data_IF_815129960654
#
_entry.id   IF_815129960654
#
_cell.length_a   1.000
_cell.length_b   1.000
_cell.length_c   1.000
_cell.angle_alpha   90.00
_cell.angle_beta   90.00
_cell.angle_gamma   90.00
#
_symmetry.space_group_name_H-M   'P 1'
#
loop_
_entity.id
_entity.type
_entity.pdbx_description
1 polymer ?
#
# COMPACT_ATOMS: atom_id res chain seq x y z
N UNK A 1 -6.04 34.23 -0.77
CA UNK A 1 -7.17 35.03 -1.14
C UNK A 1 -7.42 36.75 -1.42
N UNK A 2 -7.14 37.19 -0.60
CA UNK A 2 -6.97 38.99 -0.29
C UNK A 2 -5.97 39.43 -1.25
N UNK A 3 -5.16 38.99 -2.08
CA UNK A 3 -4.32 39.10 -3.24
C UNK A 3 -5.09 38.93 -4.36
N UNK A 4 -5.52 38.05 -4.74
CA UNK A 4 -6.25 37.69 -5.79
C UNK A 4 -7.60 38.44 -6.02
N UNK A 5 -8.00 38.84 -5.46
CA UNK A 5 -9.25 39.80 -5.02
C UNK A 5 -9.01 41.28 -5.66
N UNK A 6 -7.38 41.44 -5.21
CA UNK A 6 -6.77 43.04 -5.36
C UNK A 6 -6.69 43.25 -6.20
N UNK A 7 -5.96 42.11 -7.01
CA UNK A 7 -5.26 42.18 -8.40
C UNK A 7 -5.23 40.66 -8.59
N UNK A 8 -5.98 40.36 -9.94
CA UNK A 8 -6.07 38.74 -10.46
C UNK A 8 -4.34 39.06 -11.39
N UNK A 9 -4.15 39.75 -11.77
CA UNK A 9 -2.80 40.13 -12.69
C UNK A 9 -1.61 39.78 -12.37
N UNK A 10 -1.01 40.49 -11.15
CA UNK A 10 -0.13 40.64 -10.12
C UNK A 10 0.30 39.04 -9.41
N UNK A 11 -1.23 38.17 -9.11
CA UNK A 11 -1.33 37.14 -8.46
C UNK A 11 -1.27 36.25 -9.46
N UNK A 12 -1.65 35.57 -11.04
CA UNK A 12 -1.01 35.10 -12.24
C UNK A 12 0.00 35.14 -12.45
N UNK A 13 0.60 36.68 -12.77
CA UNK A 13 2.10 37.09 -12.81
C UNK A 13 3.32 36.17 -12.22
N UNK A 14 2.82 36.38 -11.02
CA UNK A 14 3.76 35.58 -9.63
C UNK A 14 3.44 33.92 -9.72
N UNK A 15 2.84 33.69 -10.37
CA UNK A 15 2.21 31.99 -10.24
C UNK A 15 1.74 31.22 -9.19
N UNK A 16 1.55 32.16 -8.21
CA UNK A 16 1.05 31.79 -7.14
C UNK A 16 -0.21 30.97 -7.05
N UNK A 17 -0.61 30.46 -7.92
CA UNK A 17 -2.34 29.16 -8.28
C UNK A 17 -0.82 28.12 -8.37
N UNK A 18 0.13 28.07 -9.03
CA UNK A 18 1.04 26.98 -9.38
C UNK A 18 1.69 26.76 -8.10
N UNK A 19 2.57 27.70 -7.29
CA UNK A 19 3.16 27.82 -6.35
C UNK A 19 1.90 26.79 -4.47
N UNK A 20 1.18 27.14 -4.75
CA UNK A 20 0.28 26.69 -3.75
C UNK A 20 0.39 25.74 -3.08
N UNK A 21 0.33 24.53 -3.63
CA UNK A 21 0.73 23.15 -2.96
C UNK A 21 1.66 23.08 -2.22
N UNK A 22 3.09 23.81 -3.12
CA UNK A 22 4.36 23.40 -2.74
C UNK A 22 4.41 24.40 -1.20
N UNK A 23 3.83 25.84 -1.39
CA UNK A 23 3.51 26.52 -0.07
C UNK A 23 2.74 26.30 0.98
N UNK A 24 2.16 25.01 0.61
CA UNK A 24 1.08 24.38 1.76
C UNK A 24 1.75 23.04 1.99
N UNK A 25 2.45 22.70 1.06
CA UNK A 25 3.15 21.57 1.71
C UNK A 25 3.83 21.19 3.11
N UNK A 26 4.40 22.17 3.69
CA UNK A 26 5.27 22.20 5.12
C UNK A 26 4.20 22.62 6.33
N UNK A 27 3.32 23.42 5.91
CA UNK A 27 1.88 23.17 6.78
C UNK A 27 1.38 21.71 6.57
N UNK A 28 0.61 21.15 5.73
CA UNK A 28 0.57 19.34 5.62
C UNK A 28 1.39 18.57 6.53
N UNK A 29 2.95 18.39 6.54
CA UNK A 29 4.00 17.86 6.87
C UNK A 29 3.81 18.46 8.49
N UNK A 30 3.66 19.20 8.84
CA UNK A 30 3.65 19.87 10.73
C UNK A 30 2.75 19.20 10.90
N UNK A 31 1.50 18.92 10.35
CA UNK A 31 0.17 18.41 10.54
C UNK A 31 0.32 17.23 11.07
N UNK A 32 0.83 16.45 10.24
CA UNK A 32 1.08 15.14 10.20
C UNK A 32 2.14 13.79 10.62
N UNK A 33 3.04 15.33 12.01
CA UNK A 33 4.57 14.95 12.36
C UNK A 33 4.53 13.50 12.99
N UNK A 34 3.36 13.32 13.62
CA UNK A 34 2.62 12.15 14.71
C UNK A 34 1.86 11.09 14.22
N UNK A 35 1.66 11.02 12.88
CA UNK A 35 0.76 10.56 12.12
C UNK A 35 1.71 9.63 11.81
N UNK A 36 0.92 8.11 12.38
CA UNK A 36 1.15 6.67 11.40
C UNK A 36 0.07 6.23 10.75
N UNK A 37 0.39 6.43 9.85
CA UNK A 37 -0.67 6.04 8.23
C UNK A 37 -1.63 4.21 8.91
N UNK A 38 -0.54 3.48 9.83
CA UNK A 38 -1.11 1.77 9.77
C UNK A 38 -1.64 2.11 11.07
N UNK A 39 -1.19 2.41 11.94
CA UNK A 39 -1.80 2.76 13.55
C UNK A 39 -3.09 3.76 13.58
N UNK A 40 -3.02 4.86 13.51
CA UNK A 40 -4.26 5.74 13.35
C UNK A 40 -5.67 5.28 13.08
N UNK A 41 -4.99 4.89 11.36
CA UNK A 41 -6.49 4.62 10.83
C UNK A 41 -7.03 5.73 10.61
N UNK A 42 -6.79 6.81 10.68
CA UNK A 42 -7.39 8.20 10.39
C UNK A 42 -7.77 8.07 9.02
N UNK A 43 -8.59 7.86 8.06
CA UNK A 43 -9.13 8.59 6.79
C UNK A 43 -8.06 9.99 6.29
N UNK A 44 -7.58 9.69 5.37
CA UNK A 44 -7.36 11.75 5.02
C UNK A 44 -8.26 12.72 5.15
N UNK A 45 -9.28 12.35 4.46
CA UNK A 45 -10.78 13.41 4.95
C UNK A 45 -11.15 14.13 6.19
N UNK A 46 -10.45 12.97 7.25
CA UNK A 46 -10.40 13.64 8.82
C UNK A 46 -9.52 13.90 9.18
N UNK A 47 -8.48 14.16 8.62
CA UNK A 47 -7.16 15.32 8.70
C UNK A 47 -7.56 16.96 8.78
N UNK A 48 -6.88 17.68 10.13
CA UNK A 48 -7.45 18.87 10.37
C UNK A 48 -6.72 19.49 9.17
N UNK A 49 -5.68 19.23 8.58
CA UNK A 49 -5.06 19.86 7.30
C UNK A 49 -6.01 19.98 6.23
N UNK A 50 -6.73 18.72 5.93
CA UNK A 50 -7.83 18.71 4.57
C UNK A 50 -8.60 19.94 5.28
N UNK A 51 -9.24 19.89 6.40
CA UNK A 51 -10.55 20.81 6.67
C UNK A 51 -9.81 22.49 6.57
N UNK A 52 -8.50 22.38 6.53
CA UNK A 52 -7.94 24.15 6.52
C UNK A 52 -7.67 24.41 5.19
N UNK A 53 -7.56 23.05 4.18
CA UNK A 53 -7.14 23.68 2.62
C UNK A 53 -8.32 24.00 2.07
N UNK A 54 -9.39 23.05 3.14
CA UNK A 54 -10.88 23.08 2.13
C UNK A 54 -11.85 24.21 2.28
N UNK A 55 -11.34 24.99 3.19
CA UNK A 55 -12.22 26.22 3.46
C UNK A 55 -11.15 27.36 2.44
N UNK A 56 -9.89 27.02 2.36
CA UNK A 56 -9.32 28.03 1.02
C UNK A 56 -9.77 28.50 -0.01
N UNK A 57 -9.98 26.53 -0.87
CA UNK A 57 -10.74 26.27 -1.72
C UNK A 57 -11.90 26.82 -2.18
N UNK A 58 -13.00 26.87 -0.92
CA UNK A 58 -14.05 27.36 -0.84
C UNK A 58 -14.26 28.94 -0.90
N UNK A 59 -13.27 29.74 -0.14
CA UNK A 59 -13.08 30.89 -0.44
C UNK A 59 -12.50 31.12 -1.88
N UNK A 60 -11.57 30.49 -2.87
CA UNK A 60 -11.04 30.91 -4.04
C UNK A 60 -12.01 30.40 -4.97
N UNK A 61 -13.31 29.46 -5.00
CA UNK A 61 -14.23 29.27 -5.53
C UNK A 61 -15.14 30.17 -5.17
N UNK A 62 -15.78 30.71 -4.08
CA UNK A 62 -16.41 32.00 -4.19
C UNK A 62 -15.93 33.48 -4.83
N UNK A 63 -14.93 33.44 -4.78
CA UNK A 63 -14.42 34.59 -5.42
C UNK A 63 -14.43 34.65 -6.95
N UNK A 64 -14.17 32.95 -7.64
CA UNK A 64 -14.59 32.77 -8.72
C UNK A 64 -15.63 32.77 -9.48
N UNK A 65 -16.87 32.30 -8.76
CA UNK A 65 -18.32 32.96 -8.67
C UNK A 65 -18.85 34.37 -8.97
N UNK A 66 -17.96 35.23 -8.14
CA UNK A 66 -18.21 36.72 -8.12
C UNK A 66 -17.46 37.50 -9.11
N UNK A 67 -16.66 36.84 -9.58
CA UNK A 67 -16.12 37.59 -11.47
C UNK A 67 -16.15 36.88 -12.03
N UNK A 68 -16.65 36.47 -13.54
CA UNK A 68 -16.02 35.86 -14.50
C UNK A 68 -14.93 36.24 -15.35
N UNK A 69 -13.95 36.62 -14.74
CA UNK A 69 -12.53 37.17 -15.27
C UNK A 69 -11.80 35.99 -14.29
N UNK A 70 -12.08 35.77 -13.08
CA UNK A 70 -11.12 34.79 -11.98
C UNK A 70 -11.61 33.58 -12.10
N UNK A 71 -11.09 32.75 -13.34
CA UNK A 71 -11.67 31.14 -13.34
C UNK A 71 -10.59 30.79 -12.47
N UNK A 72 -10.75 29.61 -11.40
CA UNK A 72 -10.09 28.61 -10.74
C UNK A 72 -8.87 27.92 -11.76
N UNK A 73 -7.93 28.10 -11.05
CA UNK A 73 -7.09 27.24 -12.10
C UNK A 73 -6.73 25.91 -11.50
N UNK A 74 -6.47 25.19 -12.59
CA UNK A 74 -6.27 23.47 -12.09
C UNK A 74 -5.75 23.02 -11.25
N UNK A 75 -4.76 23.99 -10.59
CA UNK A 75 -4.21 23.87 -9.40
C UNK A 75 -4.23 24.09 -8.01
N UNK A 76 -5.59 24.92 -8.24
CA UNK A 76 -6.40 25.13 -7.20
C UNK A 76 -7.42 24.47 -6.89
N UNK A 77 -7.77 24.17 -7.95
CA UNK A 77 -9.28 22.89 -7.89
C UNK A 77 -8.34 21.42 -7.13
N UNK A 78 -7.35 21.19 -8.01
CA UNK A 78 -6.58 20.36 -7.49
C UNK A 78 -6.04 20.34 -5.91
N UNK A 79 -5.67 21.19 -4.93
CA UNK A 79 -5.12 21.31 -4.43
C UNK A 79 -4.86 19.99 -3.04
N UNK A 80 -5.97 19.69 -2.77
CA UNK A 80 -6.30 18.56 -1.97
C UNK A 80 -5.39 17.02 -2.84
N UNK A 81 -5.86 16.93 -3.94
CA UNK A 81 -4.73 15.94 -4.28
C UNK A 81 -3.59 15.73 -4.62
N UNK A 82 -3.43 16.76 -4.84
CA UNK A 82 -1.59 17.23 -5.10
C UNK A 82 -1.17 17.32 -3.66
N UNK A 83 -1.84 17.75 -3.11
CA UNK A 83 -1.15 17.59 -1.25
C UNK A 83 -0.85 15.73 -0.78
N UNK A 84 -1.92 15.67 -1.13
CA UNK A 84 -2.23 13.88 -1.29
C UNK A 84 -0.69 13.24 -1.84
N UNK A 85 -0.69 13.83 -3.10
CA UNK A 85 0.36 12.94 -3.73
C UNK A 85 1.66 13.12 -3.46
N UNK A 86 2.18 15.01 -2.82
CA UNK A 86 3.45 15.02 -2.37
C UNK A 86 3.60 15.09 -1.43
N UNK A 87 3.10 14.62 -0.38
CA UNK A 87 3.46 14.75 1.02
C UNK A 87 2.40 13.52 1.92
N UNK A 88 1.31 12.65 1.50
CA UNK A 88 0.67 11.95 2.09
C UNK A 88 1.25 10.08 1.27
N UNK A 89 1.31 10.34 -0.04
CA UNK A 89 1.57 9.36 -0.69
C UNK A 89 3.13 8.61 -0.27
N UNK A 90 4.01 10.16 -0.19
CA UNK A 90 5.50 9.41 0.36
C UNK A 90 5.47 8.40 1.81
N UNK A 91 4.66 9.30 2.49
CA UNK A 91 4.62 8.62 3.96
C UNK A 91 3.76 7.48 4.03
N UNK A 92 3.04 7.34 3.18
CA UNK A 92 2.46 5.91 2.87
C UNK A 92 3.05 4.78 2.38
N UNK A 93 3.91 5.15 1.67
CA UNK A 93 4.65 4.71 0.69
C UNK A 93 6.05 3.83 1.77
N UNK A 94 6.70 4.73 2.67
CA UNK A 94 7.27 4.36 3.47
C UNK A 94 6.52 3.65 4.30
N UNK A 95 5.46 3.79 5.17
CA UNK A 95 4.47 2.69 6.13
C UNK A 95 4.68 1.63 5.78
N UNK A 96 4.26 1.07 4.39
CA UNK A 96 4.25 0.13 3.70
C UNK A 96 5.43 -0.67 3.25
N UNK A 97 6.64 0.22 3.09
CA UNK A 97 8.20 -0.51 3.16
C UNK A 97 8.57 -1.18 4.77
N UNK A 98 8.51 -0.22 5.65
CA UNK A 98 9.12 -0.39 6.46
C UNK A 98 8.45 -0.96 7.76
N UNK A 99 7.23 -0.80 7.84
CA UNK A 99 6.00 -0.51 8.94
C UNK A 99 5.31 -1.83 8.81
N UNK A 100 5.04 -2.00 7.77
CA UNK A 100 3.97 -3.00 7.31
C UNK A 100 3.97 -4.29 7.30
N UNK A 101 3.49 -5.29 8.38
CA UNK A 101 3.73 -6.55 8.39
C UNK A 101 2.62 -7.40 7.08
N UNK A 102 2.94 -7.66 6.19
CA UNK A 102 2.36 -8.59 5.29
C UNK A 102 1.57 -10.35 5.93
N UNK A 103 2.47 -10.73 6.61
CA UNK A 103 2.00 -12.15 7.09
C UNK A 103 0.74 -11.36 8.23
N UNK A 104 0.44 -10.12 9.06
CA UNK A 104 -0.49 -10.11 9.89
C UNK A 104 -1.82 -9.81 9.06
N UNK A 105 -2.86 -10.11 9.10
CA UNK A 105 -3.82 -10.15 9.10
C UNK A 105 -4.40 -8.76 9.02
N UNK A 106 -4.29 -8.11 10.51
CA UNK A 106 -4.90 -6.88 11.03
C UNK A 106 -3.96 -6.08 10.06
N UNK A 107 -2.35 -5.90 10.28
CA UNK A 107 -2.04 -5.02 9.68
C UNK A 107 -2.00 -4.98 8.21
N UNK A 108 -1.67 -6.09 7.50
CA UNK A 108 -2.90 -5.80 5.96
C UNK A 108 -4.31 -5.53 5.90
N UNK A 109 -5.22 -5.55 6.58
CA UNK A 109 -6.22 -4.79 6.78
C UNK A 109 -6.26 -3.30 6.47
N UNK A 110 -5.56 -2.47 7.63
CA UNK A 110 -5.23 -1.36 8.14
C UNK A 110 -4.45 -0.81 6.33
N UNK A 111 -3.52 -1.50 6.11
CA UNK A 111 -2.52 -1.10 4.83
C UNK A 111 -3.38 -0.98 3.60
N UNK A 112 -3.73 -1.90 3.44
CA UNK A 112 -5.27 -2.05 2.60
C UNK A 112 -6.22 -0.82 2.18
N UNK A 113 -6.56 -0.96 3.68
CA UNK A 113 -7.66 0.81 3.55
C UNK A 113 -6.90 2.16 3.42
N UNK A 114 -5.74 1.65 4.03
CA UNK A 114 -4.52 3.24 3.79
C UNK A 114 -4.16 3.30 2.34
N UNK A 115 -3.87 2.57 1.73
CA UNK A 115 -3.80 2.86 0.07
C UNK A 115 -4.85 3.00 -0.84
N UNK A 116 -6.18 2.34 -0.29
CA UNK A 116 -6.80 2.95 -1.00
C UNK A 116 -7.71 4.43 -0.71
N UNK A 117 -7.56 4.54 0.34
CA UNK A 117 -7.93 5.97 0.78
C UNK A 117 -7.23 7.26 -0.30
N UNK A 118 -6.19 6.61 -0.10
CA UNK A 118 -4.72 7.43 -0.90
C UNK A 118 -5.50 7.28 -2.10
N UNK A 119 -5.33 6.46 -2.85
CA UNK A 119 -5.87 5.76 -4.65
C UNK A 119 -7.14 6.57 -4.63
N UNK A 120 -8.15 6.90 -3.84
CA UNK A 120 -9.18 7.79 -4.17
C UNK A 120 -8.69 9.43 -5.18
N UNK A 121 -7.88 9.89 -4.52
CA UNK A 121 -7.00 11.36 -4.53
C UNK A 121 -5.87 11.24 -5.81
N UNK A 122 -5.24 10.32 -5.82
CA UNK A 122 -4.09 10.41 -7.07
C UNK A 122 -4.50 9.32 -7.88
N UNK A 123 -5.50 8.77 -8.21
CA UNK A 123 -5.52 7.92 -9.67
C UNK A 123 -5.65 8.27 -10.75
N UNK A 124 -6.89 9.42 -10.93
CA UNK A 124 -6.81 10.28 -11.92
C UNK A 124 -5.52 11.39 -12.07
N UNK A 125 -5.44 11.55 -11.02
CA UNK A 125 -4.19 13.00 -11.16
C UNK A 125 -3.02 12.56 -11.58
N UNK A 126 -2.34 11.71 -10.81
CA UNK A 126 -1.21 10.97 -11.55
C UNK A 126 -1.26 9.28 -11.13
N UNK A 127 -1.74 8.67 -12.24
CA UNK A 127 -1.61 7.40 -12.50
C UNK A 127 -0.19 6.82 -12.14
N UNK A 128 1.03 7.28 -12.10
CA UNK A 128 2.18 7.36 -12.64
C UNK A 128 2.85 6.84 -10.99
N UNK A 129 2.26 7.66 -10.03
CA UNK A 129 2.48 8.11 -8.67
C UNK A 129 1.36 6.88 -7.83
N UNK A 130 0.06 6.43 -8.37
CA UNK A 130 -0.88 5.67 -7.93
C UNK A 130 0.21 3.88 -8.41
N UNK A 131 0.62 4.12 -9.35
CA UNK A 131 1.45 2.65 -9.85
C UNK A 131 2.58 2.79 -8.95
N UNK A 132 3.03 3.41 -8.76
CA UNK A 132 4.67 3.33 -7.56
C UNK A 132 4.24 2.87 -6.25
N UNK A 133 2.98 3.56 -5.46
CA UNK A 133 2.78 3.10 -4.59
C UNK A 133 1.90 1.30 -4.59
N UNK A 134 1.29 0.75 -5.60
CA UNK A 134 0.99 -0.76 -5.61
C UNK A 134 2.47 -1.42 -6.33
N UNK A 135 3.32 -0.82 -6.60
CA UNK A 135 4.46 -1.28 -6.63
C UNK A 135 5.22 -1.76 -5.61
N UNK A 136 5.19 -0.84 -4.43
CA UNK A 136 5.77 -0.75 -3.52
C UNK A 136 5.02 -1.87 -2.31
N UNK A 137 3.94 -1.92 -2.70
CA UNK A 137 3.03 -3.05 -1.71
C UNK A 137 3.50 -4.00 -2.47
N UNK A 138 3.28 -4.80 -3.65
CA UNK A 138 4.06 -6.13 -4.40
C UNK A 138 5.34 -6.53 -4.19
N UNK A 139 6.22 -5.53 -3.57
CA UNK A 139 7.73 -5.31 -3.84
C UNK A 139 7.79 -5.93 -1.91
N UNK A 140 6.84 -4.94 -1.37
CA UNK A 140 7.24 -5.45 0.29
C UNK A 140 6.80 -6.69 0.88
N UNK A 141 5.67 -7.35 0.18
CA UNK A 141 5.58 -8.48 -0.17
C UNK A 141 6.23 -9.80 -0.61
N UNK A 142 7.63 -9.36 -1.45
CA UNK A 142 8.00 -10.25 -2.21
C UNK A 142 9.70 -10.29 -1.07
N UNK A 143 9.65 -8.91 -0.19
CA UNK A 143 11.03 -9.19 0.45
C UNK A 143 10.33 -9.61 1.60
N UNK A 144 9.26 -10.16 2.38
CA UNK A 144 8.97 -10.90 3.18
C UNK A 144 8.92 -12.19 2.92
N UNK A 145 9.08 -12.47 1.52
CA UNK A 145 8.59 -14.18 0.50
C UNK A 145 10.13 -14.15 0.61
N UNK A 146 11.37 -13.76 0.15
CA UNK A 146 12.68 -13.62 0.06
C UNK A 146 13.00 -14.28 1.87
N UNK A 147 12.84 -13.50 2.51
CA UNK A 147 12.98 -13.31 4.13
C UNK A 147 12.46 -15.60 4.16
N UNK A 148 10.89 -15.69 4.22
CA UNK A 148 10.86 -17.20 4.19
C UNK A 148 11.36 -18.25 3.30
N UNK A 149 11.96 -17.48 2.03
CA UNK A 149 12.51 -18.57 1.25
C UNK A 149 13.81 -19.60 1.40
N UNK A 150 14.54 -18.40 2.33
CA UNK A 150 16.28 -18.83 2.88
C UNK A 150 15.37 -19.70 3.47
N UNK A 151 14.74 -20.01 4.74
CA UNK A 151 14.42 -20.58 5.91
C UNK A 151 13.89 -21.88 5.32
N UNK A 152 13.11 -21.99 3.95
CA UNK A 152 13.00 -23.26 3.53
C UNK A 152 13.71 -23.88 2.66
N UNK A 153 15.11 -23.38 2.04
CA UNK A 153 16.11 -24.10 1.22
C UNK A 153 17.00 -24.93 2.17
N UNK A 154 16.89 -24.15 3.79
CA UNK A 154 17.74 -24.90 4.55
C UNK A 154 17.82 -26.40 4.88
N UNK A 155 16.66 -26.58 4.81
CA UNK A 155 15.63 -28.02 5.10
C UNK A 155 15.92 -29.10 4.01
N UNK A 156 16.40 -28.69 2.46
CA UNK A 156 16.01 -29.45 1.65
C UNK A 156 18.02 -30.19 1.28
N UNK A 157 18.66 -29.51 2.02
CA UNK A 157 20.00 -29.65 2.38
C UNK A 157 20.35 -30.80 3.34
N UNK A 158 19.28 -31.91 3.41
CA UNK A 158 19.29 -33.58 3.73
C UNK A 158 20.27 -33.82 4.79
N UNK A 159 20.71 -33.42 5.65
CA UNK A 159 21.99 -34.06 6.77
C UNK A 159 21.64 -33.38 8.37
N UNK A 160 20.31 -32.45 8.58
CA UNK A 160 20.56 -32.02 9.92
C UNK A 160 19.51 -33.16 10.47
N UNK A 161 19.66 -34.24 11.77
CA UNK A 161 18.64 -35.07 12.30
C UNK A 161 18.09 -33.88 13.32
N UNK A 162 17.47 -32.69 13.29
CA UNK A 162 17.77 -31.72 14.42
C UNK A 162 16.40 -31.47 14.11
N UNK A 163 15.10 -31.86 15.14
CA UNK A 163 13.94 -31.21 14.97
C UNK A 163 13.61 -29.52 15.07
N UNK A 164 15.04 -28.75 15.08
CA UNK A 164 15.00 -27.63 15.22
C UNK A 164 14.29 -26.49 13.50
N UNK A 165 15.15 -27.94 12.46
CA UNK A 165 15.31 -27.17 11.17
C UNK A 165 13.85 -27.39 10.62
N UNK A 166 13.16 -28.66 10.86
CA UNK A 166 11.86 -29.13 10.25
C UNK A 166 11.14 -27.70 11.18
N UNK A 167 11.18 -27.94 12.36
CA UNK A 167 9.87 -26.65 13.26
C UNK A 167 10.52 -25.46 12.07
N UNK A 168 11.50 -24.87 11.86
CA UNK A 168 11.77 -23.69 10.80
C UNK A 168 11.10 -23.84 9.65
N UNK A 169 11.02 -24.60 9.14
CA UNK A 169 10.52 -24.82 8.20
C UNK A 169 9.18 -25.14 7.90
N UNK A 170 8.38 -25.51 8.80
CA UNK A 170 7.11 -25.55 9.00
C UNK A 170 6.38 -23.75 9.63
N UNK A 171 7.65 -23.56 10.29
CA UNK A 171 6.78 -21.71 10.37
C UNK A 171 7.01 -21.30 9.57
N UNK A 172 7.85 -21.24 8.80
CA UNK A 172 8.37 -20.48 7.13
C UNK A 172 7.35 -20.91 6.27
N UNK A 173 6.92 -22.00 5.94
CA UNK A 173 5.97 -22.61 5.05
C UNK A 173 4.31 -21.94 5.80
N UNK A 174 3.84 -22.07 7.14
CA UNK A 174 3.33 -21.50 7.54
C UNK A 174 2.62 -20.14 7.14
N UNK A 175 3.86 -19.28 7.34
CA UNK A 175 4.05 -17.50 6.86
C UNK A 175 3.91 -17.38 5.19
N UNK A 176 4.05 -18.47 4.63
CA UNK A 176 3.73 -18.30 3.32
C UNK A 176 2.56 -18.32 2.89
N UNK A 177 1.80 -19.01 3.69
CA UNK A 177 0.82 -19.46 3.89
C UNK A 177 -0.21 -18.27 4.25
N UNK A 178 0.20 -17.56 4.90
CA UNK A 178 -0.38 -16.39 5.36
C UNK A 178 -0.26 -15.66 4.80
N UNK A 179 0.76 -15.03 3.80
CA UNK A 179 1.31 -14.17 2.59
C UNK A 179 0.21 -14.58 1.59
N UNK A 180 -0.16 -15.89 0.96
CA UNK A 180 -1.09 -15.82 0.00
C UNK A 180 -2.19 -15.43 0.29
N UNK A 181 -2.76 -15.85 1.74
CA UNK A 181 -4.41 -15.63 2.17
C UNK A 181 -4.46 -14.19 1.89
N UNK A 182 -3.03 -13.78 2.59
CA UNK A 182 -3.48 -12.14 3.04
C UNK A 182 -2.98 -11.12 1.48
N UNK A 183 -2.37 -11.60 0.14
CA UNK A 183 -2.43 -11.07 -1.25
C UNK A 183 -3.79 -10.78 -1.49
N UNK A 184 -4.89 -11.69 -1.42
CA UNK A 184 -6.27 -11.72 -1.73
C UNK A 184 -6.97 -10.57 -1.07
N UNK A 185 -6.43 -9.83 0.12
CA UNK A 185 -6.95 -8.76 0.40
C UNK A 185 -6.66 -7.59 -0.96
N UNK A 186 -5.80 -7.22 -1.47
CA UNK A 186 -5.30 -6.43 -2.39
C UNK A 186 -5.89 -6.75 -3.71
N UNK A 187 -7.34 -7.40 -4.31
CA UNK A 187 -7.51 -8.07 -5.18
C UNK A 187 -8.08 -6.19 -5.90
N UNK A 188 -8.33 -5.53 -5.01
CA UNK A 188 -9.18 -4.50 -5.46
C UNK A 188 -7.92 -3.13 -5.72
N UNK A 189 -6.42 -3.13 -5.37
CA UNK A 189 -5.10 -2.28 -5.33
C UNK A 189 -4.29 -2.94 -6.34
N UNK A 190 -4.09 -4.10 -6.31
CA UNK A 190 -2.94 -4.52 -7.21
C UNK A 190 -3.68 -5.31 -8.08
N UNK A 191 -2.85 -5.47 -9.22
CA UNK A 191 -3.49 -6.12 -10.49
C UNK A 191 -3.36 -7.95 -10.19
N UNK A 192 -4.89 -8.60 -10.70
CA UNK A 192 -5.02 -10.29 -10.69
C UNK A 192 -3.16 -10.51 -11.20
N UNK A 193 -2.81 -10.47 -11.88
CA UNK A 193 -1.48 -10.97 -12.94
C UNK A 193 -0.50 -10.67 -12.26
N UNK A 194 -0.56 -9.33 -10.86
CA UNK A 194 0.88 -9.24 -10.34
C UNK A 194 0.71 -10.20 -8.80
N UNK A 195 -0.79 -10.49 -8.41
CA UNK A 195 -1.06 -11.19 -7.39
C UNK A 195 -0.98 -12.55 -7.72
N UNK A 196 -1.00 -13.03 -8.88
CA UNK A 196 -1.24 -14.27 -9.66
C UNK A 196 0.64 -15.08 -9.24
N UNK A 197 1.31 -13.75 -10.31
CA UNK A 197 2.67 -14.30 -9.89
C UNK A 197 3.29 -14.39 -8.85
N UNK A 198 2.53 -13.49 -7.95
CA UNK A 198 3.65 -13.75 -6.18
C UNK A 198 2.85 -15.16 -5.88
N UNK A 199 1.83 -15.57 -5.94
CA UNK A 199 1.67 -16.55 -5.05
C UNK A 199 1.18 -17.80 -5.25
N UNK A 200 0.84 -18.18 -7.25
CA UNK A 200 0.77 -19.16 -7.67
C UNK A 200 2.74 -19.25 -8.48
N UNK A 201 3.35 -18.71 -8.75
CA UNK A 201 4.13 -18.97 -9.93
C UNK A 201 5.57 -18.93 -8.59
N UNK A 202 5.59 -17.87 -7.68
CA UNK A 202 6.93 -17.96 -7.16
C UNK A 202 6.53 -18.44 -5.48
N UNK A 203 5.28 -18.55 -4.85
CA UNK A 203 4.98 -19.06 -3.76
C UNK A 203 4.87 -20.01 -3.75
N UNK A 204 4.11 -20.73 -4.26
CA UNK A 204 3.50 -22.15 -4.43
C UNK A 204 4.61 -22.72 -5.36
N UNK A 205 4.74 -22.93 -6.65
CA UNK A 205 5.18 -23.60 -7.54
C UNK A 205 7.01 -23.78 -7.14
N UNK A 206 7.62 -22.56 -6.56
CA UNK A 206 8.98 -22.59 -6.70
C UNK A 206 9.22 -22.95 -5.16
N UNK A 207 8.33 -22.77 -3.95
CA UNK A 207 9.15 -22.68 -2.35
C UNK A 207 7.83 -23.80 -1.64
N UNK A 208 6.97 -24.12 -1.77
CA UNK A 208 5.81 -24.50 -1.19
C UNK A 208 5.62 -26.17 -1.65
N UNK A 209 5.33 -26.27 -2.66
CA UNK A 209 5.52 -27.71 -3.32
C UNK A 209 6.89 -28.41 -3.14
N UNK A 210 8.10 -27.67 -3.62
CA UNK A 210 9.62 -28.71 -2.76
C UNK A 210 9.74 -28.61 -1.28
N UNK A 211 9.29 -28.42 -0.83
CA UNK A 211 8.97 -28.47 0.89
C UNK A 211 8.00 -29.35 1.11
N UNK A 212 6.98 -29.29 0.41
CA UNK A 212 6.19 -30.86 0.69
C UNK A 212 6.80 -31.88 0.50
N UNK A 213 7.37 -32.26 -0.44
CA UNK A 213 7.81 -33.23 -1.29
C UNK A 213 8.79 -33.74 -0.39
N UNK A 214 9.99 -32.87 -0.12
CA UNK A 214 10.44 -33.16 1.17
C UNK A 214 9.95 -33.77 2.43
N UNK A 215 9.13 -32.94 3.03
CA UNK A 215 8.43 -33.04 4.40
C UNK A 215 7.64 -34.47 4.12
N UNK A 216 6.87 -35.14 3.29
CA UNK A 216 6.42 -36.46 2.32
C UNK A 216 7.25 -37.22 2.90
N UNK A 217 9.06 -37.18 2.58
CA UNK A 217 10.01 -37.97 2.68
C UNK A 217 10.24 -38.27 4.00
N UNK A 218 9.74 -37.49 5.39
CA UNK A 218 10.16 -37.63 6.76
C UNK A 218 8.85 -37.94 7.48
N UNK A 219 7.82 -37.28 6.78
CA UNK A 219 6.06 -37.34 7.67
C UNK A 219 5.37 -37.31 6.72
N UNK A 220 4.97 -38.50 6.38
CA UNK A 220 3.37 -38.56 5.22
C UNK A 220 2.67 -37.71 6.12
N UNK A 221 2.01 -37.85 7.15
CA UNK A 221 1.02 -37.20 7.79
C UNK A 221 1.08 -35.78 7.80
N UNK A 222 2.22 -35.65 8.14
CA UNK A 222 1.99 -34.09 8.31
C UNK A 222 2.32 -33.16 6.92
N UNK A 223 2.83 -34.18 6.17
CA UNK A 223 2.57 -33.74 4.66
C UNK A 223 1.22 -33.32 4.04
N UNK A 224 0.28 -34.31 4.64
CA UNK A 224 -0.96 -33.98 4.49
C UNK A 224 -2.19 -33.10 4.94
N UNK A 225 -1.48 -32.56 6.35
CA UNK A 225 -2.11 -31.55 7.09
C UNK A 225 -1.42 -30.43 6.52
N UNK A 226 -0.24 -30.28 6.24
CA UNK A 226 0.35 -28.93 5.23
C UNK A 226 -0.49 -28.85 3.82
N UNK A 227 -0.75 -29.80 3.25
CA UNK A 227 -1.61 -29.82 2.00
C UNK A 227 -2.77 -29.51 2.17
N UNK A 228 -3.07 -29.77 3.07
CA UNK A 228 -4.83 -29.21 3.40
C UNK A 228 -4.87 -27.49 3.82
N UNK A 229 -3.30 -27.09 4.57
CA UNK A 229 -3.55 -25.90 4.80
C UNK A 229 -3.10 -24.81 4.17
N UNK A 230 -2.47 -25.17 3.20
CA UNK A 230 -2.07 -24.49 1.85
C UNK A 230 -3.17 -24.53 0.87
N UNK A 231 -4.05 -25.66 0.64
CA UNK A 231 -5.22 -25.58 0.02
C UNK A 231 -5.99 -24.43 0.57
N UNK A 232 -6.01 -24.23 1.70
CA UNK A 232 -7.65 -23.69 2.63
C UNK A 232 -6.85 -21.86 2.74
N UNK A 233 -5.59 -21.49 2.67
CA UNK A 233 -5.14 -20.95 2.41
C UNK A 233 -5.33 -19.82 1.25
N UNK A 234 -5.43 -20.32 0.11
CA UNK A 234 -5.91 -19.91 -0.98
C UNK A 234 -7.05 -19.06 -1.01
N UNK A 235 -7.36 -17.72 -0.99
CA UNK A 235 -8.92 -17.13 -1.95
C UNK A 235 -9.67 -18.25 -2.52
N UNK A 236 -11.03 -18.21 -2.09
CA UNK A 236 -11.91 -19.12 -2.46
C UNK A 236 -12.29 -19.42 -4.06
N UNK A 237 -12.21 -17.73 -4.36
CA UNK A 237 -12.35 -17.59 -5.89
C UNK A 237 -11.02 -17.91 -6.78
N UNK A 238 -9.57 -18.21 -5.75
CA UNK A 238 -8.93 -19.00 -6.49
C UNK A 238 -8.69 -20.24 -6.75
N UNK A 239 -9.57 -20.92 -5.74
CA UNK A 239 -9.38 -22.86 -5.79
C UNK A 239 -10.10 -23.28 -6.64
N UNK A 240 -10.04 -22.61 -8.16
CA UNK A 240 -10.90 -23.34 -9.27
C UNK A 240 -12.57 -23.20 -9.17
N UNK A 241 -13.34 -23.56 -10.06
CA UNK A 241 -14.68 -23.98 -10.07
C UNK A 241 -14.35 -25.34 -10.74
#
# INVERSE_FOLDING_TARGET
VSWRRRDIKSYRDAYVSMSLPRLLAPYVRMSILHWDPLVDGKPVESMEWVNSIFRIQEELEEDARKSSVNKLDEDEENLIPTLVKEVICPRVKEAIKFSWNPCSRASTRRAVAMVQDVLVYILELSPETARTLCEEVVLSMRTELELHTAALEVIGSGDSPDNSALALGRWSFLQCCKLVRNAGAWKQVVSAQALQALTVDTLTSKMLLPFLNEVKKVSPQLCSDLSHFLFDSYPVEWRGQ
#
